data_IF_115666556085
#
_entry.id   IF_115666556085
#
_cell.length_a   1.000
_cell.length_b   1.000
_cell.length_c   1.000
_cell.angle_alpha   90.00
_cell.angle_beta   90.00
_cell.angle_gamma   90.00
#
_symmetry.space_group_name_H-M   'P 1'
#
loop_
_entity.id
_entity.type
_entity.pdbx_description
1 polymer ?
#
# COMPACT_ATOMS: atom_id res chain seq x y z
N UNK A 1 -0.80 -22.20 3.24
CA UNK A 1 0.61 -21.30 2.41
C UNK A 1 -0.13 -20.81 1.20
N UNK A 2 -0.78 -19.82 0.62
CA UNK A 2 -1.33 -18.49 1.62
C UNK A 2 -1.90 -17.31 0.57
N UNK A 3 -2.34 -17.00 -0.06
CA UNK A 3 -3.30 -16.58 -1.10
C UNK A 3 -2.55 -15.03 -0.60
N UNK A 4 -2.58 -14.74 0.02
CA UNK A 4 -1.83 -12.90 0.51
C UNK A 4 -0.41 -13.08 -0.02
N UNK A 5 0.17 -14.11 0.16
CA UNK A 5 1.73 -14.09 -0.05
C UNK A 5 2.01 -13.80 -2.14
N UNK A 6 1.06 -14.36 -2.67
CA UNK A 6 1.01 -13.99 -3.59
C UNK A 6 0.77 -12.53 -4.45
N UNK A 7 -0.52 -11.76 -3.98
CA UNK A 7 -0.73 -10.62 -4.33
C UNK A 7 0.19 -9.93 -3.28
N UNK A 8 0.74 -9.72 -2.67
CA UNK A 8 2.19 -9.09 -1.44
C UNK A 8 3.39 -9.11 -2.41
N UNK A 9 3.56 -10.38 -3.15
CA UNK A 9 5.10 -10.33 -4.48
C UNK A 9 4.40 -9.47 -5.59
N UNK A 10 3.40 -9.36 -6.32
CA UNK A 10 3.07 -8.43 -7.08
C UNK A 10 3.21 -7.18 -6.91
N UNK A 11 2.99 -6.77 -5.93
CA UNK A 11 2.99 -5.45 -5.32
C UNK A 11 4.09 -4.81 -5.13
N UNK A 12 5.07 -6.33 -4.22
CA UNK A 12 6.54 -5.61 -4.28
C UNK A 12 7.19 -5.31 -5.83
N UNK A 13 7.08 -6.32 -6.26
CA UNK A 13 8.26 -6.34 -7.56
C UNK A 13 7.34 -5.33 -8.56
N UNK A 14 6.29 -4.65 -8.82
CA UNK A 14 5.91 -3.94 -9.22
C UNK A 14 6.15 -2.47 -8.81
N UNK A 15 6.77 -2.52 -7.08
CA UNK A 15 7.15 -0.82 -6.44
C UNK A 15 8.76 -1.21 -6.86
N UNK A 16 9.71 -2.08 -7.31
CA UNK A 16 11.06 -2.36 -7.55
C UNK A 16 11.61 -2.24 -8.44
N UNK A 17 10.63 -2.51 -9.46
CA UNK A 17 10.84 -2.30 -10.77
C UNK A 17 10.98 -1.04 -11.79
N UNK A 18 10.06 -0.11 -10.96
CA UNK A 18 10.45 1.42 -11.49
C UNK A 18 10.76 2.54 -10.65
N UNK A 19 11.45 2.00 -9.73
CA UNK A 19 12.42 3.53 -8.81
C UNK A 19 13.37 3.63 -9.44
N UNK A 20 13.60 4.68 -10.65
CA UNK A 20 14.86 5.34 -10.35
C UNK A 20 15.17 5.71 -9.26
N UNK A 21 16.05 5.09 -8.30
CA UNK A 21 16.29 6.07 -7.30
C UNK A 21 17.50 7.26 -7.93
N UNK A 22 16.26 7.95 -8.06
CA UNK A 22 17.50 8.78 -8.22
C UNK A 22 17.15 9.48 -6.32
N UNK A 23 18.35 9.19 -5.53
CA UNK A 23 18.34 9.61 -4.32
C UNK A 23 18.69 11.15 -4.31
N UNK A 24 18.38 12.13 -3.18
CA UNK A 24 18.33 13.09 -3.06
C UNK A 24 19.46 13.86 -2.63
N UNK A 25 20.23 14.39 -4.05
CA UNK A 25 21.22 15.10 -4.28
C UNK A 25 21.27 16.07 -3.38
N UNK A 26 21.00 16.50 -2.70
CA UNK A 26 21.22 17.76 -1.71
C UNK A 26 22.74 18.72 -2.72
N UNK A 27 22.65 19.10 -3.91
CA UNK A 27 23.75 20.42 -3.70
C UNK A 27 23.84 21.12 -2.55
N UNK A 28 24.84 21.27 -1.50
CA UNK A 28 24.73 22.26 -1.16
C UNK A 28 25.87 23.25 -1.31
N UNK A 29 25.47 23.81 -2.48
CA UNK A 29 26.82 25.22 -3.02
C UNK A 29 27.08 25.71 -1.86
N UNK A 30 27.72 26.22 -1.19
CA UNK A 30 28.32 27.26 -0.43
C UNK A 30 29.64 27.93 -1.16
N UNK A 31 29.48 29.34 -1.47
CA UNK A 31 30.32 29.94 -1.94
C UNK A 31 31.24 30.66 -0.91
N UNK A 32 32.43 29.84 -1.22
CA UNK A 32 33.37 30.45 -0.93
C UNK A 32 35.04 29.21 -0.65
N UNK A 33 36.34 29.34 -2.07
CA UNK A 33 37.22 28.91 -1.75
C UNK A 33 37.57 27.10 -1.88
N UNK A 34 38.39 27.11 -2.57
CA UNK A 34 38.70 25.66 -3.00
C UNK A 34 40.18 25.03 -2.47
N UNK A 35 40.17 23.96 -2.14
CA UNK A 35 40.71 22.62 -1.88
C UNK A 35 40.19 21.57 -1.26
N UNK A 36 40.18 20.39 -2.02
CA UNK A 36 39.80 18.91 -1.93
C UNK A 36 38.69 18.08 -1.83
N UNK A 37 38.00 17.69 -2.79
CA UNK A 37 37.42 16.65 -2.88
C UNK A 37 37.95 15.74 -2.08
N UNK A 38 37.28 15.13 -1.29
CA UNK A 38 37.45 13.53 -0.19
C UNK A 38 36.67 12.28 -0.80
N UNK A 39 36.92 11.39 -1.24
CA UNK A 39 36.00 10.29 -1.47
C UNK A 39 35.10 10.57 -0.05
N UNK A 40 33.74 10.79 -0.01
CA UNK A 40 32.96 10.20 0.54
C UNK A 40 32.51 8.56 0.80
N UNK A 41 33.17 8.24 1.50
CA UNK A 41 32.65 5.70 1.94
C UNK A 41 32.00 5.99 2.96
N UNK A 42 31.55 6.56 3.84
CA UNK A 42 30.62 6.55 4.60
C UNK A 42 29.43 6.77 4.55
N UNK A 43 28.54 7.88 3.77
CA UNK A 43 27.21 8.39 3.94
C UNK A 43 26.58 7.59 2.92
N UNK A 44 27.11 6.48 1.82
CA UNK A 44 25.75 6.02 0.71
C UNK A 44 25.31 4.76 0.94
N UNK A 45 26.62 4.35 2.23
CA UNK A 45 25.78 3.00 3.37
C UNK A 45 24.70 3.39 3.60
N UNK A 46 24.08 4.01 4.44
CA UNK A 46 23.09 4.65 5.80
C UNK A 46 21.85 4.73 4.88
N UNK A 47 21.80 5.32 3.57
CA UNK A 47 20.72 6.22 2.63
C UNK A 47 20.41 4.94 2.00
N UNK A 48 21.30 3.95 1.08
CA UNK A 48 20.41 2.29 0.72
C UNK A 48 20.19 1.67 1.79
N UNK A 49 20.60 1.89 3.33
CA UNK A 49 20.07 0.82 4.44
C UNK A 49 18.65 1.40 4.82
N UNK A 50 18.26 2.94 4.88
CA UNK A 50 17.21 3.47 5.67
C UNK A 50 16.35 3.17 4.48
N UNK A 51 16.68 3.60 3.05
CA UNK A 51 15.84 3.14 1.80
C UNK A 51 15.04 1.53 1.60
N UNK A 52 15.78 0.65 2.51
CA UNK A 52 15.77 -0.81 2.06
C UNK A 52 14.55 -0.99 3.34
N UNK A 53 14.59 -0.08 4.19
CA UNK A 53 14.11 -0.66 5.73
C UNK A 53 12.71 0.14 5.79
N UNK A 54 12.61 1.40 4.72
CA UNK A 54 11.33 2.07 4.22
C UNK A 54 10.31 0.88 3.51
N UNK A 55 10.98 0.56 2.12
CA UNK A 55 10.34 -0.52 1.33
C UNK A 55 9.47 -1.47 2.48
N UNK A 56 10.91 -1.60 2.73
CA UNK A 56 10.06 -3.29 3.95
C UNK A 56 8.72 -2.92 4.88
N UNK A 57 9.29 -1.47 5.70
CA UNK A 57 7.68 -1.04 6.18
C UNK A 57 6.93 -0.70 5.68
N UNK A 58 7.37 -0.49 4.28
CA UNK A 58 5.72 0.19 3.68
C UNK A 58 5.23 -1.38 2.60
N UNK A 59 5.86 -2.15 2.85
CA UNK A 59 5.10 -3.23 2.09
C UNK A 59 4.56 -4.17 3.28
N UNK A 60 5.39 -4.10 4.17
CA UNK A 60 4.58 -5.20 5.69
C UNK A 60 3.46 -4.41 5.74
N UNK A 61 3.33 -3.21 5.96
CA UNK A 61 2.06 -2.01 6.46
C UNK A 61 0.91 -2.29 4.88
N UNK A 62 1.12 -2.26 4.07
CA UNK A 62 0.00 -2.85 3.06
C UNK A 62 -0.68 -4.25 3.55
N UNK A 63 0.41 -5.71 3.78
CA UNK A 63 0.15 -6.67 4.01
C UNK A 63 -0.94 -6.63 4.99
N UNK A 64 -0.37 -6.00 6.38
CA UNK A 64 -0.96 -6.00 7.26
C UNK A 64 -2.36 -5.11 7.02
N UNK A 65 -2.98 -4.27 6.43
CA UNK A 65 -4.10 -3.38 5.59
C UNK A 65 -4.73 -4.53 4.67
N UNK A 66 -4.43 -5.25 3.96
CA UNK A 66 -4.90 -6.68 3.22
C UNK A 66 -5.67 -7.57 4.50
N UNK A 67 -4.91 -8.01 5.16
CA UNK A 67 -5.43 -9.36 6.15
C UNK A 67 -6.46 -9.23 6.81
N UNK A 68 -6.80 -7.43 7.27
CA UNK A 68 -7.92 -7.20 7.69
C UNK A 68 -9.44 -7.26 7.02
N UNK A 69 -8.82 -7.52 5.48
CA UNK A 69 -9.99 -7.99 4.65
C UNK A 69 -10.77 -9.43 5.06
N UNK A 70 -10.38 -10.11 5.67
CA UNK A 70 -10.97 -11.32 6.08
C UNK A 70 -11.92 -11.16 6.86
N UNK A 71 -11.40 -10.13 8.00
CA UNK A 71 -12.66 -9.73 8.84
C UNK A 71 -14.02 -8.71 8.40
N UNK A 72 -13.48 -8.04 7.62
CA UNK A 72 -14.35 -6.98 6.45
C UNK A 72 -15.66 -8.07 6.19
N UNK A 73 -14.71 -9.15 5.30
CA UNK A 73 -15.55 -10.00 4.58
C UNK A 73 -17.17 -10.98 5.52
N UNK A 74 -16.05 -11.17 6.63
CA UNK A 74 -16.78 -11.96 7.99
C UNK A 74 -18.02 -10.85 7.97
N UNK A 75 -17.77 -9.87 8.40
CA UNK A 75 -18.46 -8.75 8.88
C UNK A 75 -19.63 -8.98 8.01
N UNK A 76 -19.56 -8.85 6.66
CA UNK A 76 -20.48 -8.27 5.75
C UNK A 76 -21.16 -9.80 5.44
N UNK A 77 -20.37 -10.76 5.25
CA UNK A 77 -21.11 -11.96 5.24
C UNK A 77 -21.96 -12.61 5.96
N UNK A 78 -21.84 -12.27 7.38
CA UNK A 78 -22.93 -12.85 8.78
C UNK A 78 -23.97 -11.60 8.63
N UNK A 79 -24.15 -10.50 7.84
CA UNK A 79 -24.66 -9.51 7.90
C UNK A 79 -25.38 -9.48 6.60
N UNK A 80 -25.11 -10.73 5.57
CA UNK A 80 -25.91 -10.20 4.03
C UNK A 80 -25.40 -8.82 3.63
N UNK A 81 -24.52 -8.10 3.44
CA UNK A 81 -24.55 -6.89 2.85
C UNK A 81 -23.53 -7.13 1.67
N UNK A 82 -23.77 -6.44 0.55
CA UNK A 82 -22.83 -6.54 -0.24
C UNK A 82 -20.99 -6.28 0.37
N UNK A 83 -20.65 -6.59 -1.08
CA UNK A 83 -19.09 -6.18 -1.28
C UNK A 83 -18.40 -4.65 -1.24
N UNK A 84 -19.55 -4.20 -2.36
CA UNK A 84 -19.16 -2.99 -2.94
C UNK A 84 -20.37 -1.73 -2.25
N UNK A 85 -19.41 -0.95 -1.21
CA UNK A 85 -20.62 0.29 -0.67
C UNK A 85 -20.13 1.55 -1.03
N UNK A 86 -20.73 2.29 -2.36
CA UNK A 86 -20.58 3.32 -2.99
C UNK A 86 -20.11 4.57 -1.83
N UNK A 87 -21.28 4.71 -1.02
CA UNK A 87 -21.13 5.93 0.20
C UNK A 87 -19.55 5.51 0.78
N UNK A 88 -19.73 4.55 1.57
CA UNK A 88 -18.84 4.28 2.12
C UNK A 88 -17.29 4.19 1.70
N UNK A 89 -17.28 3.85 -0.24
CA UNK A 89 -15.94 3.92 -1.00
C UNK A 89 -15.78 4.98 -0.94
N UNK A 90 -16.70 6.28 -0.74
CA UNK A 90 -16.45 7.78 -1.12
C UNK A 90 -15.90 8.13 0.26
N UNK A 91 -16.25 8.18 1.59
CA UNK A 91 -15.68 8.10 2.77
C UNK A 91 -14.46 7.99 2.58
N UNK A 92 -13.79 6.63 2.53
CA UNK A 92 -12.36 5.69 2.35
C UNK A 92 -11.33 6.71 1.73
N UNK A 93 -11.92 7.10 0.48
CA UNK A 93 -11.38 8.23 -0.78
C UNK A 93 -10.99 9.22 0.16
N UNK A 94 -11.93 10.04 0.48
CA UNK A 94 -12.01 11.13 1.06
C UNK A 94 -11.10 11.72 2.35
N UNK A 95 -11.12 10.41 3.05
CA UNK A 95 -10.33 10.30 4.61
C UNK A 95 -8.79 9.69 4.08
N UNK A 96 -8.64 9.04 3.19
CA UNK A 96 -7.07 9.09 2.53
C UNK A 96 -6.46 10.48 1.66
N UNK A 97 -7.63 11.29 1.16
CA UNK A 97 -7.05 12.04 0.27
C UNK A 97 -6.53 12.93 1.30
N UNK A 98 -7.83 13.30 2.24
CA UNK A 98 -7.54 14.42 3.55
C UNK A 98 -6.52 14.06 4.02
N UNK A 99 -5.81 12.82 4.92
CA UNK A 99 -4.93 12.22 5.03
C UNK A 99 -3.17 12.69 4.42
N UNK A 100 -3.49 12.13 3.02
CA UNK A 100 -2.16 12.78 2.14
C UNK A 100 -1.83 14.48 2.15
N UNK A 101 -2.74 14.92 2.06
CA UNK A 101 -2.35 16.46 2.29
C UNK A 101 -1.96 16.64 3.62
N UNK A 102 -2.24 15.93 4.58
CA UNK A 102 -1.91 16.55 6.13
C UNK A 102 -0.17 15.98 6.28
N UNK A 103 -0.13 14.57 4.99
CA UNK A 103 1.32 14.15 4.55
C UNK A 103 2.17 15.07 4.03
N UNK A 104 1.79 15.85 3.29
CA UNK A 104 2.18 16.99 2.65
C UNK A 104 2.24 16.36 1.27
N UNK A 105 1.59 15.03 0.89
CA UNK A 105 1.64 14.75 -0.44
C UNK A 105 0.28 15.84 -1.19
N UNK A 106 0.45 15.32 -2.53
CA UNK A 106 -0.54 16.27 -3.29
C UNK A 106 -2.02 15.10 -3.46
N UNK A 107 -2.95 15.72 -2.76
CA UNK A 107 -3.97 14.63 -3.13
C UNK A 107 -4.78 14.06 -4.36
N UNK A 108 -4.44 14.91 -5.21
CA UNK A 108 -4.47 14.24 -6.66
C UNK A 108 -3.28 12.61 -7.23
N UNK A 109 -2.27 13.19 -6.66
CA UNK A 109 -1.52 12.07 -7.10
C UNK A 109 -1.26 10.86 -6.16
N UNK A 110 -2.14 11.09 -5.29
CA UNK A 110 -2.52 9.44 -4.25
C UNK A 110 -3.52 8.85 -4.73
N UNK A 111 -4.60 9.81 -5.43
CA UNK A 111 -6.20 8.92 -5.53
C UNK A 111 -6.07 7.52 -6.22
N UNK A 112 -5.31 7.26 -7.35
CA UNK A 112 -5.07 6.19 -8.59
C UNK A 112 -4.34 5.25 -7.03
N UNK A 113 -3.80 5.22 -6.73
CA UNK A 113 -3.22 4.42 -5.44
C UNK A 113 -4.17 4.19 -4.44
N UNK A 114 -5.02 4.89 -3.76
CA UNK A 114 -5.86 4.63 -3.13
C UNK A 114 -7.16 3.33 -3.94
N UNK A 115 -7.13 3.80 -5.33
CA UNK A 115 -8.34 3.04 -5.76
C UNK A 115 -8.07 2.09 -5.46
N UNK A 116 -6.65 1.62 -6.04
CA UNK A 116 -6.12 0.21 -6.41
C UNK A 116 -5.91 -0.28 -5.23
N UNK A 117 -5.89 -0.08 -3.81
CA UNK A 117 -6.10 -0.60 -2.13
C UNK A 117 -7.33 -0.83 -2.53
N UNK A 118 -8.23 -0.10 -2.55
CA UNK A 118 -9.94 -0.89 -2.47
C UNK A 118 -10.28 -1.48 -3.24
N UNK A 119 -10.02 -1.42 -4.47
CA UNK A 119 -10.41 -2.43 -5.75
C UNK A 119 -9.64 -4.21 -5.68
N UNK A 120 -8.42 -3.76 -4.93
CA UNK A 120 -7.75 -5.11 -4.05
C UNK A 120 -8.64 -5.74 -2.67
N UNK A 121 -8.82 -4.46 -2.28
CA UNK A 121 -9.52 -5.05 -0.84
C UNK A 121 -11.05 -5.86 -1.12
N UNK A 122 -11.53 -5.24 -2.57
CA UNK A 122 -13.15 -5.56 -2.37
C UNK A 122 -12.79 -7.24 -2.85
N UNK A 123 -11.29 -7.47 -3.59
CA UNK A 123 -11.34 -8.93 -4.39
C UNK A 123 -11.26 -9.70 -3.41
N UNK A 124 -10.29 -9.41 -2.28
CA UNK A 124 -10.28 -10.44 -1.02
C UNK A 124 -10.89 -10.76 -0.65
N UNK A 125 -12.24 -9.78 -0.42
CA UNK A 125 -13.45 -9.90 0.01
C UNK A 125 -14.45 -11.20 -0.09
N UNK A 126 -14.37 -11.28 -1.73
CA UNK A 126 -15.29 -11.59 -2.57
C UNK A 126 -14.58 -13.20 -2.42
N UNK A 127 -13.35 -13.27 -2.38
CA UNK A 127 -12.49 -15.07 -2.32
C UNK A 127 -13.03 -15.08 -1.00
N UNK A 128 -12.78 -14.62 -0.06
CA UNK A 128 -13.20 -14.98 1.47
C UNK A 128 -14.59 -16.30 1.37
N UNK A 129 -15.69 -14.52 0.52
CA UNK A 129 -16.55 -15.16 0.93
C UNK A 129 -17.58 -16.13 0.03
N UNK A 130 -16.98 -15.91 -1.44
CA UNK A 130 -16.62 -17.23 -2.21
C UNK A 130 -16.80 -18.58 -1.57
N UNK A 131 -15.06 -18.41 -0.83
CA UNK A 131 -14.77 -19.79 -0.01
C UNK A 131 -15.52 -20.55 0.64
N UNK A 132 -16.78 -19.73 1.84
CA UNK A 132 -16.85 -19.75 2.66
C UNK A 132 -18.46 -20.26 2.07
N UNK A 133 -18.76 -20.28 0.87
CA UNK A 133 -19.90 -20.52 0.36
C UNK A 133 -20.12 -22.26 -0.10
N UNK A 134 -18.49 -22.53 -0.42
CA UNK A 134 -18.55 -23.59 -0.77
C UNK A 134 -17.96 -24.73 0.69
N UNK A 135 -16.87 -23.71 1.39
CA UNK A 135 -16.35 -24.81 2.34
C UNK A 135 -16.68 -23.64 4.10
N UNK A 136 -17.60 -23.87 4.71
CA UNK A 136 -18.04 -22.86 5.87
C UNK A 136 -16.58 -23.13 6.89
N UNK A 137 -16.20 -22.22 7.27
CA UNK A 137 -14.97 -22.48 8.05
C UNK A 137 -15.48 -21.64 9.83
N UNK A 138 -14.53 -22.31 10.67
CA UNK A 138 -15.01 -21.94 12.21
C UNK A 138 -14.19 -21.12 12.59
N UNK A 139 -14.99 -19.91 12.23
CA UNK A 139 -13.47 -18.64 12.42
C UNK A 139 -14.88 -17.10 12.61
N UNK A 140 -14.42 -16.69 13.37
CA UNK A 140 -15.20 -15.49 13.66
C UNK A 140 -14.49 -14.11 13.44
N UNK A 141 -15.29 -12.83 12.79
CA UNK A 141 -14.46 -11.49 12.77
C UNK A 141 -14.39 -11.01 13.99
N UNK A 142 -13.35 -9.94 14.11
CA UNK A 142 -12.94 -9.15 15.20
C UNK A 142 -14.38 -8.32 15.03
N UNK A 143 -14.41 -7.23 15.79
CA UNK A 143 -15.47 -6.29 15.60
C UNK A 143 -15.07 -5.57 15.01
N UNK A 144 -15.91 -4.67 13.74
CA UNK A 144 -15.64 -4.23 12.58
C UNK A 144 -15.47 -2.64 13.04
N UNK A 145 -15.56 -1.91 13.93
CA UNK A 145 -15.33 -0.95 14.35
C UNK A 145 -13.51 -0.36 14.74
N UNK A 146 -13.17 -1.44 15.28
CA UNK A 146 -12.06 -2.20 15.92
C UNK A 146 -11.32 -2.31 14.82
N UNK A 147 -11.31 -2.81 13.48
CA UNK A 147 -10.74 -3.44 12.44
C UNK A 147 -10.48 -2.32 11.58
N UNK A 148 -11.59 -1.08 11.64
CA UNK A 148 -11.30 -0.28 11.13
C UNK A 148 -10.58 0.72 11.16
N UNK A 149 -9.80 0.88 12.92
CA UNK A 149 -8.96 1.67 13.32
C UNK A 149 -7.82 1.21 12.74
N UNK A 150 -7.59 0.02 12.95
CA UNK A 150 -6.31 -0.46 12.39
C UNK A 150 -6.53 -0.14 10.90
N UNK A 151 -7.62 -0.55 10.21
CA UNK A 151 -7.53 -0.11 8.80
C UNK A 151 -6.91 1.36 8.37
N UNK A 152 -7.41 2.50 9.24
CA UNK A 152 -7.18 3.92 9.37
C UNK A 152 -5.43 4.57 9.62
N UNK A 153 -5.41 3.34 10.77
CA UNK A 153 -3.47 3.52 11.46
C UNK A 153 -3.07 2.97 10.06
N UNK A 154 -2.95 1.55 9.57
CA UNK A 154 -2.16 1.59 8.28
C UNK A 154 -1.98 2.45 7.29
N UNK A 155 -3.17 2.73 6.50
CA UNK A 155 -3.38 4.10 5.65
C UNK A 155 -2.91 4.99 5.80
N UNK A 156 -2.75 5.98 7.18
CA UNK A 156 -1.84 6.62 7.34
C UNK A 156 -0.17 6.59 7.61
N UNK A 157 -0.14 5.44 7.53
CA UNK A 157 1.23 4.74 8.21
C UNK A 157 2.11 4.79 6.68
N UNK A 158 1.06 3.89 6.16
CA UNK A 158 1.59 3.88 4.17
C UNK A 158 1.66 5.39 3.59
N UNK A 159 0.83 6.22 4.09
CA UNK A 159 0.80 7.63 3.00
C UNK A 159 2.45 8.70 3.33
N UNK A 160 2.80 8.50 4.75
CA UNK A 160 3.69 8.74 5.61
C UNK A 160 5.14 8.34 5.16
N UNK A 161 4.84 6.33 4.82
CA UNK A 161 6.66 6.17 3.96
C UNK A 161 6.44 6.44 2.75
N UNK A 162 5.13 6.47 2.22
CA UNK A 162 5.09 6.94 0.42
C UNK A 162 5.81 8.20 0.31
N UNK A 163 5.85 9.04 1.28
CA UNK A 163 6.28 11.06 1.63
C UNK A 163 7.55 10.96 2.01
N UNK A 164 7.97 9.77 2.70
CA UNK A 164 9.38 9.29 3.48
C UNK A 164 10.38 8.81 2.19
N UNK A 165 10.00 7.63 1.85
CA UNK A 165 10.83 7.23 1.03
C UNK A 165 10.96 7.22 -0.61
N UNK A 166 10.43 8.04 -1.13
CA UNK A 166 10.09 8.02 -2.47
C UNK A 166 9.94 9.60 -3.03
N UNK A 167 11.10 10.51 -3.57
CA UNK A 167 11.01 11.63 -4.13
C UNK A 167 10.07 11.79 -5.28
N UNK A 168 9.24 12.93 -4.99
CA UNK A 168 7.67 12.17 -6.04
C UNK A 168 7.60 12.33 -7.25
N UNK A 169 7.40 11.19 -7.68
CA UNK A 169 7.02 11.20 -9.17
C UNK A 169 6.16 9.47 -9.39
N UNK A 170 5.12 10.02 -8.68
CA UNK A 170 4.10 8.47 -8.74
C UNK A 170 3.88 8.66 -10.67
N UNK A 171 4.38 7.93 -11.06
CA UNK A 171 3.82 7.39 -12.47
C UNK A 171 2.75 6.64 -12.37
N UNK A 172 1.81 6.89 -13.24
CA UNK A 172 0.34 5.16 -13.04
C UNK A 172 0.46 4.05 -12.98
N UNK A 173 1.11 3.87 -12.32
CA UNK A 173 0.99 2.34 -12.53
C UNK A 173 -0.52 1.41 -12.56
N UNK A 174 0.30 0.78 -13.88
CA UNK A 174 -0.96 0.17 -14.45
C UNK A 174 -1.58 -0.73 -13.49
N UNK A 175 -2.72 -0.69 -13.88
CA UNK A 175 -3.65 -1.50 -12.88
C UNK A 175 -4.16 -2.94 -13.86
N UNK A 176 -3.64 -2.94 -15.34
CA UNK A 176 -3.54 -3.68 -16.59
C UNK A 176 -2.68 -4.86 -16.08
N UNK A 177 -1.33 -4.88 -15.46
CA UNK A 177 -1.11 -6.00 -14.97
C UNK A 177 -1.50 -7.19 -14.21
N UNK A 178 -2.21 -6.57 -13.15
CA UNK A 178 -2.90 -7.17 -12.13
C UNK A 178 -4.26 -7.99 -13.08
N UNK A 179 -4.74 -7.25 -13.62
CA UNK A 179 -6.44 -7.76 -14.40
C UNK A 179 -5.91 -8.78 -15.71
N UNK A 180 -4.51 -8.54 -16.44
CA UNK A 180 -4.51 -9.56 -16.91
C UNK A 180 -3.00 -10.66 -16.50
N UNK A 181 -3.29 -10.82 -15.15
CA UNK A 181 -1.86 -12.28 -14.42
C UNK A 181 -3.21 -13.30 -14.48
N UNK A 182 -2.56 -13.99 -15.22
CA UNK A 182 -3.42 -15.73 -15.25
C UNK A 182 -3.69 -16.34 -13.86
N UNK A 183 -3.86 -15.42 -12.81
CA UNK A 183 -4.20 -16.39 -11.81
C UNK A 183 -5.26 -16.60 -11.30
N UNK A 184 -6.48 -15.87 -12.04
CA UNK A 184 -7.90 -16.24 -12.23
C UNK A 184 -8.25 -17.23 -12.79
N UNK A 185 -7.18 -17.98 -13.92
CA UNK A 185 -8.02 -19.45 -14.85
C UNK A 185 -7.89 -20.28 -13.78
N UNK A 186 -7.68 -20.54 -12.61
CA UNK A 186 -7.61 -21.95 -12.01
C UNK A 186 -8.17 -21.70 -10.46
N UNK A 187 -9.40 -20.72 -10.08
CA UNK A 187 -9.64 -20.62 -8.98
C UNK A 187 -10.83 -20.53 -9.13
#
# INVERSE_FOLDING_TARGET
MGFIESALMAMAISLCLFVDAQSKSVAVCHPQTAEVCHPQTAEANADASTGAMIILSLATTLNNRMEYMKDVAGDKYKKGKPVEDLPREEKVMNSAVANASAEGLDPNSVRPFIQAQMDVAKDIQRTYIAGWKVRPEKWEPRALEEVREFISADDAKILRLINNGFDCQFRPFQLELWKNSTLMEFL
#
